data_IF_361688563062
#
_entry.id   IF_361688563062
#
_cell.length_a   1.000
_cell.length_b   1.000
_cell.length_c   1.000
_cell.angle_alpha   90.00
_cell.angle_beta   90.00
_cell.angle_gamma   90.00
#
_symmetry.space_group_name_H-M   'P 1'
#
loop_
_entity.id
_entity.type
_entity.pdbx_description
1 polymer ?
#
# COMPACT_ATOMS: atom_id res chain seq x y z
N UNK A 1 11.29 13.22 5.16
CA UNK A 1 11.75 11.89 4.65
C UNK A 1 10.69 10.86 4.61
N UNK A 2 9.75 10.83 6.02
CA UNK A 2 9.00 9.69 5.93
C UNK A 2 7.91 10.16 5.27
N UNK A 3 7.20 11.87 5.15
CA UNK A 3 6.45 11.93 4.37
C UNK A 3 6.43 11.44 2.83
N UNK A 4 7.39 11.72 2.42
CA UNK A 4 7.36 11.50 0.74
C UNK A 4 7.25 9.27 0.66
N UNK A 5 7.46 9.00 1.43
CA UNK A 5 7.27 6.98 1.65
C UNK A 5 5.70 6.83 1.92
N UNK A 6 5.14 7.90 2.92
CA UNK A 6 3.92 7.58 2.99
C UNK A 6 2.73 8.15 1.48
N UNK A 7 3.16 9.24 0.76
CA UNK A 7 2.31 9.38 -0.08
C UNK A 7 3.31 8.49 -1.46
N UNK A 8 4.53 7.83 -1.35
CA UNK A 8 4.79 7.19 -2.39
C UNK A 8 3.61 5.69 -2.24
N UNK A 9 3.54 5.60 -1.11
CA UNK A 9 3.22 3.43 -0.90
C UNK A 9 1.36 4.06 -1.10
N UNK A 10 1.00 5.54 -1.12
CA UNK A 10 -0.45 5.76 -1.26
C UNK A 10 -0.85 6.09 -2.99
N UNK A 11 0.83 6.10 -3.44
CA UNK A 11 0.34 6.31 -4.88
C UNK A 11 0.73 4.76 -6.06
N UNK A 12 1.40 4.11 -5.18
CA UNK A 12 1.37 2.59 -5.48
C UNK A 12 0.48 2.24 -5.61
N UNK A 13 -0.45 2.22 -3.90
CA UNK A 13 -1.67 1.50 -3.95
C UNK A 13 -2.89 2.23 -4.98
N UNK A 14 -3.03 2.97 -5.29
CA UNK A 14 -3.81 3.99 -6.05
C UNK A 14 -3.92 3.22 -7.63
N UNK A 15 -2.18 3.11 -8.29
CA UNK A 15 -1.46 2.92 -9.31
C UNK A 15 -2.15 1.42 -9.26
N UNK A 16 -2.17 0.37 -8.52
CA UNK A 16 -2.34 -0.93 -8.59
C UNK A 16 -3.96 -0.86 -8.62
N UNK A 17 -4.83 -0.13 -7.74
CA UNK A 17 -6.33 0.17 -8.00
C UNK A 17 -6.68 -0.02 -9.56
N UNK A 18 -5.71 1.27 -10.11
CA UNK A 18 -6.18 1.69 -11.28
C UNK A 18 -5.97 0.47 -12.64
N UNK A 19 -4.77 -0.04 -12.20
CA UNK A 19 -4.80 -1.10 -12.86
C UNK A 19 -5.20 -2.47 -13.00
N UNK A 20 -5.89 -2.92 -11.62
CA UNK A 20 -6.98 -3.86 -11.72
C UNK A 20 -7.41 -3.41 -12.36
N UNK A 21 -8.24 -2.37 -12.39
CA UNK A 21 -9.70 -1.98 -13.02
C UNK A 21 -9.47 -1.76 -14.49
N UNK A 22 -8.48 -1.48 -14.85
CA UNK A 22 -7.90 -0.85 -16.31
C UNK A 22 -6.81 -1.87 -17.21
N UNK A 23 -6.72 -2.86 -16.11
CA UNK A 23 -5.68 -3.51 -17.20
C UNK A 23 -6.13 -4.39 -18.58
N UNK A 24 -5.23 -4.59 -18.96
CA UNK A 24 -5.47 -5.50 -20.59
C UNK A 24 -5.67 -7.31 -19.97
N UNK A 25 -6.72 -7.56 -20.97
CA UNK A 25 -6.69 -9.32 -20.27
C UNK A 25 -5.63 -10.19 -20.91
N UNK A 26 -5.34 -10.25 -19.73
CA UNK A 26 -3.68 -10.42 -20.15
C UNK A 26 -4.37 -12.19 -20.06
N UNK A 27 -4.37 -13.09 -21.16
CA UNK A 27 -5.10 -14.41 -20.93
C UNK A 27 -3.99 -15.49 -19.98
N UNK A 28 -3.79 -16.27 -19.54
CA UNK A 28 -3.34 -17.35 -18.92
C UNK A 28 -2.48 -17.43 -17.39
N UNK A 29 -1.31 -18.01 -17.64
CA UNK A 29 -1.12 -18.40 -15.78
C UNK A 29 -0.52 -17.05 -15.26
N UNK A 30 0.41 -16.14 -16.59
CA UNK A 30 0.69 -14.70 -16.17
C UNK A 30 -0.36 -14.01 -15.49
N UNK A 31 -1.60 -13.31 -16.59
CA UNK A 31 -2.41 -13.11 -15.98
C UNK A 31 -2.92 -13.02 -14.77
N UNK A 32 -3.29 -14.67 -14.06
CA UNK A 32 -3.66 -14.76 -12.84
C UNK A 32 -2.44 -15.05 -11.63
N UNK A 33 -1.10 -14.68 -12.09
CA UNK A 33 -0.32 -14.48 -11.19
C UNK A 33 -0.25 -12.60 -10.85
N UNK A 34 -0.06 -12.07 -12.08
CA UNK A 34 -0.43 -10.96 -12.06
C UNK A 34 -1.41 -10.12 -10.98
N UNK A 35 -2.69 -10.93 -11.27
CA UNK A 35 -4.15 -10.58 -10.56
C UNK A 35 -3.59 -10.87 -9.03
N UNK A 36 -3.71 -11.91 -8.57
CA UNK A 36 -2.90 -12.60 -7.28
C UNK A 36 -2.17 -11.30 -7.03
N UNK A 37 -1.01 -11.29 -7.57
CA UNK A 37 -0.18 -9.97 -6.67
C UNK A 37 -0.70 -8.95 -6.56
N UNK A 38 -1.32 -8.19 -7.34
CA UNK A 38 -2.16 -7.16 -7.80
C UNK A 38 -3.23 -7.30 -6.19
N UNK A 39 -3.83 -8.41 -6.27
CA UNK A 39 -4.52 -8.24 -5.16
C UNK A 39 -4.01 -8.29 -3.62
N UNK A 40 -3.10 -9.27 -3.57
CA UNK A 40 -1.96 -8.63 -2.31
C UNK A 40 -1.07 -7.38 -2.07
N UNK A 41 -1.30 -6.85 -3.19
CA UNK A 41 0.02 -5.26 -2.93
C UNK A 41 -1.66 -4.57 -2.54
N UNK A 42 -3.19 -4.64 -2.57
CA UNK A 42 -3.93 -4.52 -2.34
C UNK A 42 -4.46 -4.34 -0.77
N UNK A 43 -4.02 -5.19 0.03
CA UNK A 43 -4.23 -5.47 1.10
C UNK A 43 -3.22 -4.72 2.07
N UNK A 44 -1.57 -5.37 1.47
CA UNK A 44 -0.64 -4.79 2.33
C UNK A 44 -0.31 -3.56 2.18
N UNK A 45 -0.37 -2.67 1.09
CA UNK A 45 -0.15 -1.43 1.13
C UNK A 45 -1.15 -0.30 2.22
N UNK A 46 -2.40 -0.66 2.54
CA UNK A 46 -2.81 0.34 3.51
C UNK A 46 -2.34 -0.24 5.01
N UNK A 47 -2.41 -1.72 5.02
CA UNK A 47 -1.81 -1.92 6.85
C UNK A 47 -0.79 -1.22 6.09
N UNK A 48 0.75 -1.40 5.49
CA UNK A 48 1.95 -0.96 6.29
C UNK A 48 1.46 0.19 6.43
N UNK A 49 0.48 1.27 5.31
CA UNK A 49 0.25 2.86 6.15
C UNK A 49 -0.40 3.14 7.43
N UNK A 50 -1.35 2.31 7.52
CA UNK A 50 -1.94 1.96 8.88
C UNK A 50 -1.43 1.44 10.06
N UNK A 51 0.03 0.85 10.07
CA UNK A 51 0.89 0.45 10.61
C UNK A 51 2.11 1.43 11.24
N UNK A 52 2.02 2.40 10.31
CA UNK A 52 3.48 3.20 10.08
C UNK A 52 2.91 4.75 10.84
N UNK A 53 1.72 4.47 10.66
CA UNK A 53 0.66 6.14 10.62
C UNK A 53 0.70 5.75 13.08
N UNK A 54 -0.06 4.54 12.86
CA UNK A 54 -0.17 4.58 14.22
C UNK A 54 0.96 4.46 15.21
N UNK A 55 2.34 3.69 14.77
CA UNK A 55 3.36 3.55 14.97
C UNK A 55 4.24 5.58 15.21
N UNK A 56 3.84 6.13 14.23
CA UNK A 56 4.53 7.51 14.56
C UNK A 56 3.75 8.05 15.14
N UNK A 57 2.14 8.17 15.30
CA UNK A 57 1.18 8.56 16.49
C UNK A 57 1.76 8.10 17.54
N UNK A 58 1.55 7.19 18.37
CA UNK A 58 1.92 6.51 19.68
C UNK A 58 3.90 7.15 19.92
N UNK A 59 4.20 7.10 18.65
CA UNK A 59 5.76 7.85 19.20
C UNK A 59 5.99 9.19 19.79
N UNK A 60 4.87 10.16 19.12
CA UNK A 60 4.26 11.15 19.23
C UNK A 60 3.54 11.60 20.45
N UNK A 61 2.88 10.64 20.88
CA UNK A 61 2.08 11.08 21.91
C UNK A 61 2.96 10.49 23.24
N UNK A 62 3.75 9.42 23.45
CA UNK A 62 4.42 8.59 24.35
C UNK A 62 5.44 9.46 25.07
N UNK A 63 6.05 10.66 23.80
CA UNK A 63 6.81 11.16 24.49
C UNK A 63 7.03 12.57 25.37
N UNK A 64 5.90 12.57 25.94
CA UNK A 64 5.17 13.44 26.15
C UNK A 64 5.32 13.39 27.88
N UNK A 65 5.57 12.24 28.19
CA UNK A 65 5.49 12.02 30.07
C UNK A 65 6.54 11.67 30.39
N UNK A 66 8.24 12.09 30.07
CA UNK A 66 8.83 12.36 30.55
C UNK A 66 9.34 13.55 31.12
#
# INVERSE_FOLDING_TARGET
>A
MNESRYFQALTLWFVVLIFMGTGPDIDGVLGTALGVFCVALLWVLPVYVSVKLVDDLGARFGGRSG
#
